data_IF_324432906945
#
_entry.id   IF_324432906945
#
_cell.length_a   1.000
_cell.length_b   1.000
_cell.length_c   1.000
_cell.angle_alpha   90.00
_cell.angle_beta   90.00
_cell.angle_gamma   90.00
#
_symmetry.space_group_name_H-M   'P 1'
#
loop_
_entity.id
_entity.type
_entity.pdbx_description
1 polymer ?
#
# COMPACT_ATOMS: atom_id res chain seq x y z
N UNK A 1 17.84 -16.81 -4.23
CA UNK A 1 17.70 -15.59 -4.63
C UNK A 1 16.69 -15.73 -5.71
N UNK A 2 16.69 -16.80 -6.99
CA UNK A 2 15.20 -16.77 -7.71
C UNK A 2 14.16 -17.70 -7.03
N UNK A 3 13.77 -17.80 -6.17
CA UNK A 3 13.40 -18.56 -5.18
C UNK A 3 12.14 -17.48 -4.03
N UNK A 4 12.92 -16.46 -4.04
CA UNK A 4 12.94 -15.39 -3.15
C UNK A 4 12.02 -14.10 -3.87
N UNK A 5 12.58 -13.83 -4.92
CA UNK A 5 11.92 -12.96 -6.53
C UNK A 5 10.85 -13.50 -6.46
N UNK A 6 10.48 -14.87 -6.62
CA UNK A 6 9.40 -15.88 -7.14
C UNK A 6 7.99 -15.34 -5.89
N UNK A 7 8.62 -15.81 -4.83
CA UNK A 7 7.35 -15.63 -3.60
C UNK A 7 7.17 -13.95 -3.61
N UNK A 8 8.26 -13.21 -3.95
CA UNK A 8 7.92 -11.14 -3.96
C UNK A 8 7.07 -11.30 -4.95
N UNK A 9 6.74 -11.63 -6.37
CA UNK A 9 6.41 -11.60 -7.23
C UNK A 9 4.72 -11.81 -6.75
N UNK A 10 4.24 -13.30 -6.58
CA UNK A 10 3.48 -13.64 -6.25
C UNK A 10 2.52 -12.81 -4.95
N UNK A 11 3.29 -12.47 -4.26
CA UNK A 11 2.85 -11.64 -3.31
C UNK A 11 2.36 -9.92 -3.67
N UNK A 12 3.09 -9.74 -4.14
CA UNK A 12 2.73 -8.23 -5.58
C UNK A 12 1.37 -8.26 -6.20
N UNK A 13 1.55 -9.79 -6.83
CA UNK A 13 0.33 -9.58 -7.60
C UNK A 13 -1.09 -9.87 -6.88
N UNK A 14 -0.73 -10.96 -5.12
CA UNK A 14 -2.00 -11.21 -4.74
C UNK A 14 -2.51 -10.00 -4.09
N UNK A 15 -1.41 -8.88 -3.40
CA UNK A 15 -2.01 -7.81 -3.25
C UNK A 15 -2.56 -6.81 -4.08
N UNK A 16 -2.44 -6.84 -5.28
CA UNK A 16 -3.10 -6.33 -5.78
C UNK A 16 -4.18 -6.28 -6.40
N UNK A 17 -4.47 -7.89 -6.44
CA UNK A 17 -5.39 -8.46 -6.45
C UNK A 17 -6.53 -8.09 -5.02
N UNK A 18 -6.13 -8.07 -4.38
CA UNK A 18 -6.55 -7.89 -2.98
C UNK A 18 -7.24 -6.32 -2.97
N UNK A 19 -6.15 -5.43 -3.44
CA UNK A 19 -6.29 -3.99 -3.69
C UNK A 19 -7.61 -3.36 -4.45
N UNK A 20 -7.80 -4.60 -5.98
CA UNK A 20 -8.73 -4.24 -6.60
C UNK A 20 -10.07 -4.45 -6.37
N UNK A 21 -10.29 -6.08 -5.41
CA UNK A 21 -11.64 -6.25 -4.59
C UNK A 21 -12.02 -5.73 -3.64
N UNK A 22 -11.06 -4.78 -2.86
CA UNK A 22 -11.47 -4.57 -1.39
C UNK A 22 -12.15 -2.96 -1.50
N UNK A 23 -12.09 -2.29 -2.59
CA UNK A 23 -12.45 -1.06 -2.86
C UNK A 23 -13.99 -0.28 -2.01
N UNK A 24 -14.15 -1.37 -1.60
CA UNK A 24 -15.45 -1.08 -0.38
C UNK A 24 -15.62 -0.15 0.78
N UNK A 25 -13.95 -0.33 1.60
CA UNK A 25 -13.40 -0.20 2.63
C UNK A 25 -12.57 0.33 2.31
N UNK A 26 -11.98 2.25 2.49
CA UNK A 26 -10.86 2.43 2.36
C UNK A 26 -9.81 2.05 3.09
N UNK A 27 -10.18 1.75 4.40
CA UNK A 27 -9.08 1.34 5.27
C UNK A 27 -8.62 -0.27 4.79
N UNK A 28 -9.02 -0.90 4.12
CA UNK A 28 -8.82 -2.56 3.72
C UNK A 28 -8.05 -1.59 2.45
N UNK A 29 -8.34 -0.69 2.05
CA UNK A 29 -7.24 -0.27 0.35
C UNK A 29 -6.04 0.07 1.08
N UNK A 30 -5.98 1.18 2.08
CA UNK A 30 -4.72 1.61 2.39
C UNK A 30 -3.73 0.48 2.94
N UNK A 31 -4.44 -0.74 3.88
CA UNK A 31 -3.33 -1.56 4.62
C UNK A 31 -3.11 -2.67 3.32
N UNK A 32 -3.76 -3.06 1.96
CA UNK A 32 -3.56 -3.16 0.82
C UNK A 32 -2.09 -2.71 0.22
N UNK A 33 -2.27 -1.40 0.21
CA UNK A 33 -1.12 -0.43 -0.53
C UNK A 33 -0.06 -0.70 0.35
N UNK A 34 -0.49 -0.54 1.48
CA UNK A 34 0.70 -0.64 2.49
C UNK A 34 1.96 -2.22 2.48
N UNK A 35 0.87 -3.12 1.95
CA UNK A 35 1.44 -4.64 1.95
C UNK A 35 2.46 -4.61 0.52
N UNK A 36 1.95 -4.19 -0.37
CA UNK A 36 2.35 -3.89 -1.88
C UNK A 36 3.98 -3.09 -1.81
N UNK A 37 4.22 -2.11 -0.77
CA UNK A 37 4.84 -1.31 -0.47
C UNK A 37 6.12 -2.32 0.12
N UNK A 38 5.89 -2.74 0.86
CA UNK A 38 6.58 -3.78 2.02
C UNK A 38 7.67 -4.58 0.96
N UNK A 39 6.30 -5.17 0.04
CA UNK A 39 6.55 -6.41 -1.24
C UNK A 39 8.10 -6.03 -2.05
N UNK A 40 7.82 -4.58 -2.56
CA UNK A 40 8.69 -3.89 -3.13
C UNK A 40 10.04 -3.69 -2.82
N UNK A 41 9.69 -3.25 -1.51
CA UNK A 41 11.33 -3.01 -0.37
C UNK A 41 11.87 -4.26 -0.37
N UNK A 42 11.10 -5.54 -0.01
CA UNK A 42 11.75 -6.68 -0.02
C UNK A 42 12.44 -7.12 -1.37
N UNK A 43 12.02 -7.03 -2.81
CA UNK A 43 12.76 -6.88 -3.63
C UNK A 43 13.67 -6.23 -3.70
N UNK A 44 13.61 -4.70 -3.11
CA UNK A 44 14.55 -3.87 -3.09
C UNK A 44 15.81 -4.37 -2.89
N UNK A 45 15.82 -5.47 -1.36
CA UNK A 45 16.90 -5.68 -0.37
C UNK A 45 17.27 -6.79 -1.23
N UNK A 46 16.34 -7.75 -1.72
CA UNK A 46 17.04 -9.27 -2.18
C UNK A 46 17.89 -8.93 -3.86
N UNK A 47 18.08 -7.38 -4.30
CA UNK A 47 18.79 -7.17 -5.51
C UNK A 47 20.33 -6.49 -4.59
N UNK A 48 20.44 -5.67 -3.68
CA UNK A 48 21.33 -5.12 -2.63
C UNK A 48 22.24 -6.41 -2.41
N UNK A 49 23.06 -6.53 -3.08
CA UNK A 49 24.51 -6.96 -3.06
C UNK A 49 25.50 -6.50 -2.71
N UNK A 50 25.87 -6.03 -1.46
CA UNK A 50 27.33 -5.34 -1.09
C UNK A 50 27.14 -4.07 -1.02
N UNK A 51 25.83 -2.87 -1.73
CA UNK A 51 25.54 -1.85 -1.87
C UNK A 51 25.25 -1.45 -0.53
N UNK A 52 25.08 -0.49 -0.31
CA UNK A 52 24.53 0.99 0.71
C UNK A 52 22.90 0.72 0.82
N UNK A 53 22.39 0.58 1.81
CA UNK A 53 21.00 0.20 2.31
C UNK A 53 20.11 2.02 2.16
N UNK A 54 21.12 3.19 1.90
CA UNK A 54 20.22 4.01 1.72
C UNK A 54 19.06 3.77 0.77
N UNK A 55 19.43 3.76 -0.75
CA UNK A 55 18.28 3.74 -1.04
C UNK A 55 16.88 3.54 -0.63
N UNK A 56 17.16 1.87 -0.76
CA UNK A 56 15.58 1.46 0.12
C UNK A 56 15.11 1.61 1.28
N UNK A 57 16.11 2.63 1.93
CA UNK A 57 15.31 3.21 3.52
C UNK A 57 14.48 4.44 2.82
N UNK A 58 15.43 5.72 1.62
CA UNK A 58 14.64 6.40 1.38
C UNK A 58 13.54 6.48 0.64
N UNK A 59 13.56 5.19 0.15
CA UNK A 59 11.46 4.50 -0.48
C UNK A 59 11.19 4.61 0.52
N UNK A 60 11.40 3.98 2.30
CA UNK A 60 10.46 3.46 2.46
C UNK A 60 10.02 4.70 3.18
N UNK A 61 10.78 5.76 3.30
CA UNK A 61 10.20 6.83 3.87
C UNK A 61 9.21 7.62 3.14
N UNK A 62 9.34 8.01 1.96
CA UNK A 62 8.49 8.27 1.03
C UNK A 62 7.22 7.50 1.03
N UNK A 63 7.49 6.40 1.15
CA UNK A 63 6.04 5.35 0.83
C UNK A 63 5.09 5.79 1.95
N UNK A 64 6.01 5.94 3.68
CA UNK A 64 5.23 6.00 4.71
C UNK A 64 4.83 7.27 4.67
N UNK A 65 5.53 8.56 4.19
CA UNK A 65 4.26 9.67 4.09
C UNK A 65 2.83 9.61 3.35
N UNK A 66 3.33 9.13 2.25
CA UNK A 66 2.14 8.64 1.11
C UNK A 66 0.66 7.86 1.99
N UNK A 67 1.59 7.01 2.73
CA UNK A 67 0.34 6.53 3.55
C UNK A 67 -0.34 7.13 5.02
N UNK A 68 0.43 8.14 5.62
CA UNK A 68 -0.26 9.14 6.17
C UNK A 68 -0.95 9.92 5.62
N UNK A 69 -0.68 10.41 4.57
CA UNK A 69 -1.70 11.51 3.46
C UNK A 69 -2.70 10.91 3.25
N UNK A 70 -3.09 9.50 2.80
CA UNK A 70 -4.05 8.44 2.65
C UNK A 70 -4.81 8.44 4.21
N UNK A 71 -4.20 8.01 5.20
CA UNK A 71 -5.21 7.90 6.14
C UNK A 71 -5.82 9.52 6.86
N UNK A 72 -4.68 10.25 6.58
CA UNK A 72 -5.25 11.91 7.00
C UNK A 72 -6.95 11.68 6.33
N UNK A 73 -6.80 11.66 4.75
CA UNK A 73 -7.82 11.54 3.84
C UNK A 73 -8.98 10.35 4.51
N UNK A 74 -8.63 9.74 5.04
CA UNK A 74 -9.78 8.67 5.86
C UNK A 74 -10.75 9.25 6.87
N UNK A 75 -9.94 9.88 7.45
CA UNK A 75 -10.29 10.39 8.73
C UNK A 75 -11.09 11.67 8.68
N UNK A 76 -11.08 12.46 7.38
CA UNK A 76 -11.77 13.30 6.53
C UNK A 76 -13.04 12.91 6.34
N UNK A 77 -12.85 12.10 5.64
CA UNK A 77 -14.33 10.80 4.90
C UNK A 77 -14.84 10.30 5.89
N UNK A 78 -14.60 10.04 7.17
CA UNK A 78 -15.57 9.68 8.10
C UNK A 78 -16.09 10.63 8.92
N UNK A 79 -15.52 11.49 9.37
CA UNK A 79 -15.98 12.72 9.92
C UNK A 79 -17.14 13.85 9.11
N UNK A 80 -16.91 13.48 7.71
CA UNK A 80 -17.69 14.28 6.97
C UNK A 80 -19.08 13.40 6.25
N UNK A 81 -18.46 12.33 5.88
CA UNK A 81 -19.98 11.19 6.03
C UNK A 81 -20.37 9.91 6.24
N UNK A 82 -19.85 10.17 7.40
CA UNK A 82 -19.89 8.95 8.76
C UNK A 82 -19.74 7.54 8.29
N UNK A 83 -18.85 7.19 7.21
CA UNK A 83 -18.48 5.78 7.28
C UNK A 83 -17.33 5.74 6.06
N UNK A 84 -16.92 4.72 6.68
CA UNK A 84 -15.75 4.40 5.38
C UNK A 84 -15.62 3.79 4.12
N UNK A 85 -16.65 3.81 3.67
CA UNK A 85 -17.61 3.32 2.76
C UNK A 85 -17.49 4.60 1.17
N UNK A 86 -16.53 3.81 -0.07
CA UNK A 86 -16.16 4.54 -1.10
C UNK A 86 -17.49 5.01 -1.62
N UNK A 87 -18.60 3.90 -1.83
CA UNK A 87 -19.67 4.65 -2.25
C UNK A 87 -20.92 5.30 -1.66
N UNK A 88 -20.50 6.07 -0.64
CA UNK A 88 -21.52 7.65 -0.28
C UNK A 88 -20.91 8.66 -1.17
N UNK A 89 -19.58 8.41 -1.85
CA UNK A 89 -19.46 9.56 -2.38
C UNK A 89 -20.76 10.14 -3.57
N UNK A 90 -21.09 8.85 -4.00
CA UNK A 90 -21.96 8.46 -5.50
C UNK A 90 -23.43 9.34 -4.84
N UNK A 91 -23.67 9.29 -3.48
CA UNK A 91 -25.17 9.73 -3.22
C UNK A 91 -25.47 11.00 -3.12
N UNK A 92 -24.34 11.89 -2.93
CA UNK A 92 -24.64 13.23 -2.77
C UNK A 92 -24.80 14.05 -4.47
N UNK A 93 -25.67 13.80 -5.14
CA UNK A 93 -25.96 14.31 -6.62
C UNK A 93 -27.08 14.19 -6.34
#
# INVERSE_FOLDING_TARGET
MTSVNLMVVVGVVAGGVSFMKNLKHLLSVLISLEFLVLMVFFMFIARVHGESLYMPLVFLIFSVCEGALGLTILVAMVRGFGGDYLNMFTLNQ
#
